data_IF_135866364200
#
_entry.id   IF_135866364200
#
_cell.length_a   1.000
_cell.length_b   1.000
_cell.length_c   1.000
_cell.angle_alpha   90.00
_cell.angle_beta   90.00
_cell.angle_gamma   90.00
#
_symmetry.space_group_name_H-M   'P 1'
#
loop_
_entity.id
_entity.type
_entity.pdbx_description
1 polymer ?
#
# COMPACT_ATOMS: atom_id res chain seq x y z
N UNK A 1 0.17 32.23 -4.36
CA UNK A 1 -0.67 31.37 -4.31
C UNK A 1 0.30 30.29 -5.12
N UNK A 2 1.34 29.62 -4.74
CA UNK A 2 2.06 29.07 -5.72
C UNK A 2 2.74 27.75 -4.25
N UNK A 3 2.38 27.14 -3.19
CA UNK A 3 2.92 26.49 -2.51
C UNK A 3 2.35 24.76 -2.79
N UNK A 4 1.54 24.10 -3.29
CA UNK A 4 0.46 23.48 -3.58
C UNK A 4 1.11 21.99 -4.34
N UNK A 5 1.50 22.63 -5.73
CA UNK A 5 2.25 22.43 -6.63
C UNK A 5 3.35 21.35 -6.90
N UNK A 6 4.31 21.61 -5.81
CA UNK A 6 5.36 21.22 -5.65
C UNK A 6 5.54 19.66 -4.96
N UNK A 7 4.61 19.36 -4.92
CA UNK A 7 3.96 17.94 -4.36
C UNK A 7 4.00 16.75 -5.40
N UNK A 8 3.14 17.05 -6.35
CA UNK A 8 2.72 16.40 -7.42
C UNK A 8 3.68 15.75 -8.11
N UNK A 9 3.76 13.90 -8.48
CA UNK A 9 4.68 14.08 -8.97
C UNK A 9 6.00 13.10 -8.06
N UNK A 10 5.60 13.84 -6.81
CA UNK A 10 7.10 13.04 -6.00
C UNK A 10 6.83 11.54 -5.52
N UNK A 11 7.69 10.54 -5.79
CA UNK A 11 7.68 9.64 -5.46
C UNK A 11 8.19 9.56 -3.71
N UNK A 12 7.77 8.68 -3.05
CA UNK A 12 7.97 7.87 -1.72
C UNK A 12 9.28 6.85 -1.66
N UNK A 13 10.14 6.78 -0.45
CA UNK A 13 10.81 5.37 -0.60
C UNK A 13 10.10 4.33 -0.82
N UNK A 14 10.60 3.26 -1.77
CA UNK A 14 9.73 2.05 -1.64
C UNK A 14 9.93 1.27 -0.78
N UNK A 15 9.37 0.44 0.06
CA UNK A 15 9.68 -0.43 1.02
C UNK A 15 8.95 -1.69 0.34
N UNK A 16 10.17 -3.36 0.54
CA UNK A 16 10.32 -4.20 0.35
C UNK A 16 10.01 -5.64 1.92
N UNK A 17 8.91 -6.33 1.08
CA UNK A 17 8.42 -7.19 2.06
C UNK A 17 8.55 -8.67 1.62
N UNK A 18 9.05 -9.65 2.33
CA UNK A 18 9.17 -10.94 2.03
C UNK A 18 10.59 -11.32 2.00
N UNK A 19 11.51 -12.78 1.32
CA UNK A 19 10.30 -13.23 0.67
C UNK A 19 8.89 -13.86 1.61
N UNK A 20 7.66 -13.72 1.47
CA UNK A 20 6.42 -14.06 1.44
C UNK A 20 6.43 -15.83 2.20
N UNK A 21 6.36 -16.40 2.80
CA UNK A 21 6.08 -17.79 3.51
C UNK A 21 4.18 -18.25 3.55
N UNK A 22 4.69 -19.46 3.72
CA UNK A 22 3.53 -19.94 3.66
C UNK A 22 3.21 -20.12 5.29
N UNK A 23 3.80 -19.34 6.04
CA UNK A 23 3.55 -19.29 7.62
C UNK A 23 2.66 -18.03 7.03
N UNK A 24 3.32 -17.09 6.66
CA UNK A 24 3.06 -15.61 6.71
C UNK A 24 1.31 -15.91 6.11
N UNK A 25 1.05 -16.53 5.18
CA UNK A 25 -0.06 -16.84 4.91
C UNK A 25 -0.87 -17.60 6.14
N UNK A 26 -0.50 -18.56 6.64
CA UNK A 26 -1.24 -19.07 8.02
C UNK A 26 -1.40 -17.80 8.91
N UNK A 27 -0.88 -17.24 9.48
CA UNK A 27 -0.84 -15.85 10.10
C UNK A 27 -1.76 -14.76 9.70
N UNK A 28 -2.02 -15.04 8.57
CA UNK A 28 -2.66 -13.77 8.05
C UNK A 28 -4.16 -14.41 7.61
N UNK A 29 -4.27 -15.85 7.57
CA UNK A 29 -5.49 -16.40 7.73
C UNK A 29 -6.27 -16.07 9.50
N UNK A 30 -5.47 -16.59 10.11
CA UNK A 30 -5.99 -16.66 11.36
C UNK A 30 -5.98 -14.89 11.93
N UNK A 31 -5.41 -13.83 11.23
CA UNK A 31 -6.27 -12.66 11.92
C UNK A 31 -7.24 -12.14 11.28
N UNK A 32 -7.15 -12.50 9.89
CA UNK A 32 -8.47 -12.09 9.22
C UNK A 32 -9.35 -13.08 8.94
N UNK A 33 -9.45 -14.21 9.80
CA UNK A 33 -11.05 -15.43 9.51
C UNK A 33 -10.81 -15.76 8.45
N UNK A 34 -9.91 -15.62 7.20
CA UNK A 34 -9.93 -15.94 6.14
C UNK A 34 -9.21 -17.81 5.92
N UNK A 35 -10.05 -18.43 6.09
CA UNK A 35 -9.73 -19.96 5.90
C UNK A 35 -9.93 -20.52 4.71
N UNK A 36 -9.92 -19.92 3.65
CA UNK A 36 -10.45 -20.92 2.27
C UNK A 36 -9.07 -21.36 2.14
N UNK A 37 -9.49 -23.28 1.87
CA UNK A 37 -8.56 -24.00 1.73
C UNK A 37 -7.27 -23.58 0.54
N UNK A 38 -7.59 -22.60 -0.38
CA UNK A 38 -6.57 -22.09 -1.89
C UNK A 38 -5.35 -21.71 -0.55
N UNK A 39 -5.77 -20.90 0.14
CA UNK A 39 -4.50 -19.98 0.82
C UNK A 39 -3.47 -21.33 1.58
N UNK A 40 -4.20 -22.54 1.84
CA UNK A 40 -3.27 -23.31 2.92
C UNK A 40 -3.07 -24.89 2.64
N UNK A 41 -4.41 -25.50 2.17
CA UNK A 41 -4.06 -26.55 1.25
C UNK A 41 -3.65 -27.04 0.10
N UNK A 42 -2.39 -27.29 -0.08
CA UNK A 42 -2.03 -27.67 -1.55
C UNK A 42 -2.37 -28.58 -2.43
N UNK A 43 -3.16 -29.51 -1.91
CA UNK A 43 -4.03 -30.69 -2.90
C UNK A 43 -5.15 -29.94 -3.44
N UNK A 44 -5.52 -28.86 -2.29
CA UNK A 44 -7.20 -28.61 -3.29
C UNK A 44 -6.82 -27.21 -3.74
N UNK A 45 -5.33 -26.13 -4.05
CA UNK A 45 -5.12 -25.48 -4.66
C UNK A 45 -4.56 -25.86 -5.98
N UNK A 46 -3.97 -27.23 -5.88
CA UNK A 46 -3.53 -27.51 -7.56
C UNK A 46 -5.22 -28.20 -8.20
N UNK A 47 -5.53 -29.21 -7.13
CA UNK A 47 -6.93 -29.69 -8.20
C UNK A 47 -8.09 -28.34 -8.75
N UNK A 48 -7.85 -27.26 -7.87
CA UNK A 48 -8.53 -25.66 -8.60
C UNK A 48 -7.93 -25.45 -9.34
N UNK A 49 -6.64 -25.47 -10.34
CA UNK A 49 -5.92 -25.09 -11.07
C UNK A 49 -4.87 -24.58 -10.98
N UNK A 50 -4.13 -24.36 -9.62
CA UNK A 50 -3.48 -23.26 -9.12
C UNK A 50 -1.92 -24.34 -9.01
N UNK A 51 -0.71 -23.86 -9.12
CA UNK A 51 0.73 -24.19 -9.47
C UNK A 51 0.80 -24.74 -7.67
N UNK A 52 0.35 -23.61 -6.64
CA UNK A 52 0.59 -23.75 -5.45
C UNK A 52 -0.56 -23.28 -4.75
N UNK A 53 -0.32 -22.85 -3.23
CA UNK A 53 -1.33 -22.12 -2.63
C UNK A 53 -0.93 -20.96 -2.72
N UNK A 54 -1.72 -19.53 -2.77
CA UNK A 54 -1.29 -18.12 -2.84
C UNK A 54 -1.90 -17.64 -1.99
N UNK A 55 -1.63 -16.49 -1.99
CA UNK A 55 -2.01 -15.47 -0.59
C UNK A 55 -3.41 -14.81 -0.70
N UNK A 56 -4.32 -14.64 0.30
CA UNK A 56 -5.36 -14.04 -0.07
C UNK A 56 -4.83 -12.77 -0.56
N UNK A 57 -6.18 -12.12 -1.40
CA UNK A 57 -5.99 -10.25 -1.62
C UNK A 57 -5.63 -9.39 -0.70
N UNK A 58 -6.83 -9.57 0.57
CA UNK A 58 -6.18 -8.41 1.28
C UNK A 58 -5.37 -8.73 2.05
N UNK A 59 -3.94 -9.64 2.12
CA UNK A 59 -3.05 -9.62 2.17
C UNK A 59 -1.71 -9.12 1.85
N UNK A 60 -2.22 -8.87 0.64
CA UNK A 60 -1.07 -7.42 -0.23
C UNK A 60 -1.99 -6.01 0.16
N UNK A 61 -2.93 -6.03 0.10
CA UNK A 61 -3.83 -4.93 0.38
C UNK A 61 -3.25 -4.50 1.45
N UNK A 62 -3.25 -5.35 2.82
CA UNK A 62 -3.04 -4.76 3.87
C UNK A 62 -1.17 -4.72 4.09
N UNK A 63 -0.34 -5.11 3.39
CA UNK A 63 1.24 -4.85 3.01
C UNK A 63 1.37 -2.97 2.70
N UNK A 64 -0.02 -3.05 1.46
CA UNK A 64 0.10 -1.71 0.76
C UNK A 64 -0.44 -0.72 1.48
N UNK A 65 -1.29 -1.05 2.52
CA UNK A 65 -1.85 0.40 3.41
C UNK A 65 -0.97 0.29 4.48
N UNK A 66 -0.79 -0.49 4.84
CA UNK A 66 0.37 -0.54 6.11
C UNK A 66 1.62 0.43 5.61
N UNK A 67 2.20 0.42 4.42
CA UNK A 67 3.19 0.89 4.04
C UNK A 67 2.62 2.38 3.88
N UNK A 68 1.93 2.70 3.60
CA UNK A 68 1.04 4.06 2.96
C UNK A 68 0.42 4.53 4.32
N UNK A 69 -0.27 3.82 5.19
CA UNK A 69 -0.17 4.72 6.77
C UNK A 69 1.09 4.99 7.27
N UNK A 70 2.00 4.33 7.36
CA UNK A 70 3.34 4.86 7.61
C UNK A 70 3.98 5.73 7.07
N UNK A 71 3.59 5.97 5.84
CA UNK A 71 4.96 7.64 5.43
C UNK A 71 3.48 8.69 5.87
N UNK A 72 2.23 8.87 5.89
CA UNK A 72 1.38 9.60 6.57
C UNK A 72 0.31 9.36 7.50
N UNK A 73 0.68 8.68 7.83
CA UNK A 73 0.10 8.38 9.73
C UNK A 73 -1.40 7.44 9.03
N UNK A 74 -1.88 6.59 10.19
CA UNK A 74 -3.10 6.00 10.08
C UNK A 74 -4.03 6.93 10.43
N UNK A 75 -4.27 7.90 11.58
CA UNK A 75 -5.38 8.60 11.77
C UNK A 75 -5.60 9.70 10.62
N UNK A 76 -4.60 9.67 9.44
CA UNK A 76 -4.80 11.00 8.51
C UNK A 76 -6.10 10.00 7.51
N UNK A 77 -5.02 9.11 7.12
CA UNK A 77 -6.70 7.92 6.04
C UNK A 77 -7.97 8.33 5.64
N UNK A 78 -7.73 9.11 4.43
CA UNK A 78 -9.78 9.39 4.35
C UNK A 78 -10.12 8.40 3.37
N UNK A 79 -9.52 7.57 2.60
CA UNK A 79 -9.89 6.66 1.44
C UNK A 79 -8.84 5.79 1.45
N UNK A 80 -9.36 4.96 0.76
CA UNK A 80 -8.20 3.49 0.35
C UNK A 80 -8.93 2.91 -0.52
N UNK A 81 -8.58 2.89 -1.74
CA UNK A 81 -9.08 1.92 -2.70
C UNK A 81 -7.41 0.86 -3.18
N UNK A 82 -8.26 -0.23 -3.81
CA UNK A 82 -7.42 -1.21 -4.32
C UNK A 82 -7.94 -2.11 -5.55
N UNK A 83 -7.38 -2.48 -6.12
CA UNK A 83 -7.30 -3.29 -7.51
C UNK A 83 -6.80 -4.58 -7.84
N UNK A 84 -6.97 -5.65 -7.02
CA UNK A 84 -5.80 -6.80 -7.21
C UNK A 84 -5.43 -7.09 -9.06
N UNK A 85 -4.48 -7.38 -9.11
CA UNK A 85 -4.19 -8.18 -10.12
C UNK A 85 -3.23 -9.30 -10.39
N UNK A 86 -2.88 -9.73 -10.16
CA UNK A 86 -1.50 -10.98 -10.05
C UNK A 86 -1.89 -11.73 -8.67
N UNK A 87 -1.89 -12.78 -8.67
CA UNK A 87 -1.60 -13.66 -7.25
C UNK A 87 -0.15 -13.44 -6.10
N UNK A 88 -0.33 -13.26 -5.33
CA UNK A 88 1.11 -13.31 -4.47
C UNK A 88 1.50 -15.08 -3.92
N UNK A 89 2.54 -15.56 -4.55
CA UNK A 89 3.24 -16.73 -4.43
C UNK A 89 4.52 -17.23 -3.36
N UNK A 90 4.10 -17.68 -2.49
CA UNK A 90 4.98 -18.22 -1.63
C UNK A 90 6.55 -18.28 -2.46
N UNK A 91 7.49 -17.56 -1.69
CA UNK A 91 8.72 -16.89 -2.15
C UNK A 91 8.66 -15.77 -2.95
N UNK A 92 7.50 -14.84 -2.89
CA UNK A 92 7.72 -13.84 -3.56
C UNK A 92 8.15 -12.33 -2.94
N UNK A 93 8.87 -11.64 -3.40
CA UNK A 93 9.10 -10.21 -2.61
C UNK A 93 8.57 -9.37 -2.92
N UNK A 94 7.68 -8.41 -1.96
CA UNK A 94 6.80 -7.55 -2.32
C UNK A 94 7.28 -6.59 -2.18
N UNK A 95 7.37 -5.72 -3.32
CA UNK A 95 7.68 -3.73 -3.07
C UNK A 95 6.96 -3.08 -3.39
N UNK A 96 6.70 -2.16 -2.17
CA UNK A 96 5.40 -1.47 -2.42
C UNK A 96 6.11 -0.05 -2.05
N UNK A 97 4.93 1.10 -3.04
CA UNK A 97 5.83 2.12 -3.83
C UNK A 97 4.69 3.45 -3.52
N UNK A 98 4.54 4.80 -3.79
CA UNK A 98 3.69 5.55 -3.89
C UNK A 98 3.84 6.73 -4.37
N UNK A 99 2.78 7.40 -4.91
CA UNK A 99 3.43 8.84 -5.84
C UNK A 99 2.48 9.74 -5.62
N UNK A 100 2.62 10.99 -4.86
CA UNK A 100 1.50 11.50 -4.97
C UNK A 100 1.14 12.45 -6.37
N UNK A 101 -0.15 12.67 -6.74
CA UNK A 101 -0.95 12.53 -7.63
C UNK A 101 -1.82 13.97 -7.04
N UNK A 102 -1.88 13.85 -6.16
CA UNK A 102 -3.14 15.36 -6.12
C UNK A 102 -2.34 16.13 -4.42
N UNK A 103 -2.54 17.12 -4.06
CA UNK A 103 -1.94 18.23 -3.22
C UNK A 103 -2.92 19.81 -3.08
N UNK A 104 -4.10 19.49 -2.21
CA UNK A 104 -4.82 20.52 -2.52
C UNK A 104 -5.18 20.83 -0.72
N UNK A 105 -5.58 22.61 -0.81
CA UNK A 105 -6.21 22.77 0.61
C UNK A 105 -7.49 21.74 1.42
N UNK A 106 -7.60 21.58 2.59
CA UNK A 106 -8.58 20.82 2.51
C UNK A 106 -9.92 21.48 2.72
N UNK A 107 -9.93 22.65 2.23
CA UNK A 107 -11.64 23.29 2.24
C UNK A 107 -11.98 23.57 3.81
N UNK A 108 -12.79 24.33 3.90
CA UNK A 108 -13.95 24.83 4.96
C UNK A 108 -14.66 24.34 5.86
N UNK A 109 -13.57 23.27 5.94
CA UNK A 109 -14.32 22.12 7.17
C UNK A 109 -13.95 22.23 8.18
N UNK A 110 -14.25 21.87 9.45
CA UNK A 110 -13.72 21.75 11.10
C UNK A 110 -12.31 21.32 11.13
N UNK A 111 -12.16 20.38 10.23
CA UNK A 111 -10.82 19.84 10.52
C UNK A 111 -9.96 20.43 9.26
N UNK A 112 -10.24 21.71 8.89
CA UNK A 112 -9.29 21.98 7.63
C UNK A 112 -8.19 22.71 7.97
N UNK A 113 -8.00 23.48 8.71
CA UNK A 113 -6.97 24.31 9.42
C UNK A 113 -5.93 24.81 8.32
N UNK A 114 -4.44 24.76 8.27
CA UNK A 114 -3.59 24.20 7.48
C UNK A 114 -3.59 23.09 7.17
N UNK A 115 -4.36 22.27 7.25
CA UNK A 115 -4.02 20.71 6.51
C UNK A 115 -4.66 20.44 4.65
N UNK A 116 -3.69 20.02 4.18
CA UNK A 116 -3.74 19.25 2.68
C UNK A 116 -4.43 17.91 2.38
N UNK A 117 -5.22 17.90 1.82
CA UNK A 117 -5.77 16.62 1.08
C UNK A 117 -4.82 16.09 0.03
N UNK A 118 -4.31 15.04 0.52
CA UNK A 118 -3.14 14.72 -0.26
C UNK A 118 -3.33 13.54 -0.78
N UNK A 119 -3.23 13.21 -2.15
CA UNK A 119 -3.96 12.04 -3.06
C UNK A 119 -2.82 11.09 -3.57
N UNK A 120 -2.32 9.64 -2.96
CA UNK A 120 -1.18 9.16 -3.20
C UNK A 120 -1.93 8.29 -4.54
N UNK A 121 -1.09 7.68 -6.05
CA UNK A 121 -0.97 6.79 -6.17
C UNK A 121 -0.55 5.75 -5.41
N UNK A 122 -0.66 4.19 -6.06
CA UNK A 122 -0.08 3.30 -4.83
C UNK A 122 0.36 1.58 -5.94
N UNK A 123 1.21 1.07 -5.60
CA UNK A 123 1.58 0.21 -6.34
C UNK A 123 2.49 -1.20 -5.67
N UNK A 124 1.81 -2.11 -5.50
CA UNK A 124 2.67 -2.91 -5.86
C UNK A 124 3.39 -4.20 -6.06
N UNK A 125 4.54 -4.36 -5.96
CA UNK A 125 4.83 -5.25 -7.29
C UNK A 125 5.71 -6.47 -6.76
N UNK A 126 5.66 -7.39 -7.66
CA UNK A 126 6.65 -8.74 -6.89
C UNK A 126 8.12 -8.47 -7.65
N UNK A 127 9.13 -9.24 -7.71
CA UNK A 127 10.51 -8.98 -7.90
C UNK A 127 10.39 -9.36 -9.17
N UNK A 128 9.31 -10.12 -10.30
CA UNK A 128 9.39 -9.53 -11.60
C UNK A 128 9.17 -8.50 -12.10
N UNK A 129 8.76 -7.57 -11.08
CA UNK A 129 7.93 -6.00 -11.64
C UNK A 129 6.55 -6.51 -11.63
N UNK A 130 6.19 -7.23 -11.70
CA UNK A 130 4.56 -7.66 -12.42
C UNK A 130 4.16 -7.27 -10.80
N UNK A 131 2.99 -6.40 -11.35
CA UNK A 131 1.82 -5.65 -10.29
C UNK A 131 0.90 -6.20 -9.84
N UNK A 132 1.12 -6.36 -8.60
CA UNK A 132 0.41 -7.78 -7.85
C UNK A 132 -1.39 -7.03 -7.19
N UNK A 133 -1.00 -5.88 -6.90
CA UNK A 133 -1.90 -4.95 -6.50
C UNK A 133 -1.82 -3.48 -6.69
N UNK A 134 -2.64 -2.76 -7.26
CA UNK A 134 -2.45 -1.39 -7.25
C UNK A 134 -3.76 -0.63 -6.59
N UNK A 135 -3.59 0.84 -6.46
CA UNK A 135 -4.42 1.75 -5.50
C UNK A 135 -4.46 3.04 -5.73
N UNK A 136 -5.04 3.35 -4.42
CA UNK A 136 -4.90 4.81 -4.33
C UNK A 136 -5.44 5.03 -3.03
N UNK A 137 -5.00 6.07 -2.29
CA UNK A 137 -5.08 6.58 -0.91
C UNK A 137 -5.07 7.99 -1.12
N UNK A 138 -6.34 8.64 -0.22
CA UNK A 138 -6.51 9.82 0.22
C UNK A 138 -5.96 10.25 1.95
N UNK A 139 -5.41 11.21 2.05
CA UNK A 139 -5.02 11.86 3.75
C UNK A 139 -5.39 13.04 4.02
N UNK A 140 -5.27 13.33 4.86
CA UNK A 140 -5.37 14.78 5.29
C UNK A 140 -4.67 15.22 6.49
N UNK A 141 -3.40 15.60 5.79
CA UNK A 141 -2.03 16.16 6.65
C UNK A 141 -1.43 17.56 6.79
N UNK A 142 -0.92 17.86 8.07
CA UNK A 142 -0.19 19.41 7.71
C UNK A 142 0.51 19.77 6.49
N UNK A 143 0.64 20.72 5.97
CA UNK A 143 1.84 20.90 5.04
C UNK A 143 3.10 20.57 5.74
N UNK A 144 3.74 21.01 7.04
CA UNK A 144 4.94 20.63 8.07
C UNK A 144 5.16 18.94 8.01
N UNK A 145 4.26 18.47 7.82
CA UNK A 145 4.54 17.06 8.27
C UNK A 145 4.59 16.29 6.58
N UNK A 146 3.98 16.78 5.63
CA UNK A 146 4.21 16.49 4.45
C UNK A 146 5.43 17.05 3.96
N UNK A 147 6.41 18.18 3.82
CA UNK A 147 7.82 18.99 4.24
C UNK A 147 8.68 17.73 4.73
N UNK A 148 8.48 17.72 6.12
CA UNK A 148 8.79 16.84 6.74
C UNK A 148 9.14 15.53 6.40
N UNK A 149 8.68 14.48 5.65
CA UNK A 149 8.92 13.24 4.77
C UNK A 149 9.33 13.18 3.44
N UNK A 150 9.20 14.60 3.01
CA UNK A 150 9.57 14.92 1.72
C UNK A 150 11.73 15.44 2.02
N UNK A 151 11.69 15.56 2.91
CA UNK A 151 13.11 15.97 3.40
C UNK A 151 13.79 14.71 3.41
N UNK A 152 13.18 13.65 4.37
CA UNK A 152 13.88 12.60 4.17
C UNK A 152 13.80 11.94 3.39
N UNK A 153 13.01 11.86 2.58
CA UNK A 153 12.98 11.20 1.07
C UNK A 153 14.10 11.20 0.47
N UNK A 154 14.85 12.55 0.19
CA UNK A 154 15.85 13.49 -0.60
C UNK A 154 17.07 13.27 0.08
N UNK A 155 17.32 12.28 0.95
CA UNK A 155 18.49 11.92 2.15
C UNK A 155 19.15 10.81 1.98
N UNK A 156 18.14 9.89 1.49
CA UNK A 156 18.03 8.13 0.94
C UNK A 156 18.39 7.96 -0.40
N UNK A 157 18.26 8.72 -1.70
CA UNK A 157 18.45 8.93 -2.64
C UNK A 157 19.70 9.34 -2.96
#
# INVERSE_FOLDING_TARGET
MNGKSGYVGRAFPPQSFGPVTRTDFVRYAGASGDFNPMHHDEPYAVKAGNPSVFAMGMFQAGLLSSYATRLLGARNIRRFTVRFRERVWPGDTLTCSATVTAAAAAGDGADAGDSLKVSLDLECTNQEGKTVVSGSAEFLVSADALDALAAAAAVTA
#
